data_IF_061469688659
#
_entry.id   IF_061469688659
#
_cell.length_a   1.000
_cell.length_b   1.000
_cell.length_c   1.000
_cell.angle_alpha   90.00
_cell.angle_beta   90.00
_cell.angle_gamma   90.00
#
_symmetry.space_group_name_H-M   'P 1'
#
loop_
_entity.id
_entity.type
_entity.pdbx_description
1 polymer ?
#
# COMPACT_ATOMS: atom_id res chain seq x y z
N UNK A 1 -1.55 20.86 -0.69
CA UNK A 1 -0.17 20.05 -0.43
C UNK A 1 0.43 20.33 1.20
N UNK A 2 -0.50 20.64 2.10
CA UNK A 2 -0.38 20.33 3.86
C UNK A 2 -0.46 18.71 4.02
N UNK A 3 -1.13 18.01 3.10
CA UNK A 3 -1.61 17.09 3.77
C UNK A 3 -0.19 15.86 3.66
N UNK A 4 0.63 15.95 2.27
CA UNK A 4 1.61 15.64 2.53
C UNK A 4 2.77 15.61 3.72
N UNK A 5 2.78 17.39 4.00
CA UNK A 5 3.58 17.46 5.27
C UNK A 5 3.73 16.94 6.28
N UNK A 6 2.01 17.05 6.96
CA UNK A 6 1.49 16.16 7.99
C UNK A 6 1.62 14.62 7.86
N UNK A 7 1.50 14.07 6.76
CA UNK A 7 1.51 12.40 6.55
C UNK A 7 3.35 12.25 6.73
N UNK A 8 4.08 12.98 6.35
CA UNK A 8 5.42 12.50 6.94
C UNK A 8 5.52 12.39 8.42
N UNK A 9 4.91 13.11 9.51
CA UNK A 9 5.36 12.77 10.61
C UNK A 9 4.47 12.33 11.27
N UNK A 10 3.62 11.34 10.42
CA UNK A 10 2.58 10.10 11.18
C UNK A 10 3.01 9.01 11.09
N UNK A 11 3.07 8.47 12.30
CA UNK A 11 2.88 6.82 12.65
C UNK A 11 2.15 5.68 11.48
N UNK A 12 0.95 6.50 11.66
CA UNK A 12 -0.58 5.84 11.73
C UNK A 12 -1.27 6.27 10.38
N UNK A 13 -1.40 5.83 9.30
CA UNK A 13 -2.30 6.71 8.25
C UNK A 13 -3.26 5.51 7.75
N UNK A 14 -4.39 6.17 8.38
CA UNK A 14 -5.72 5.60 7.77
C UNK A 14 -6.33 6.42 6.37
N UNK A 15 -6.29 5.28 5.49
CA UNK A 15 -7.10 6.13 4.15
C UNK A 15 -7.72 5.18 3.75
N UNK A 16 -8.57 5.72 2.31
CA UNK A 16 -9.23 4.87 1.55
C UNK A 16 -7.98 4.32 -0.02
N UNK A 17 -8.74 3.50 -0.40
CA UNK A 17 -7.84 3.11 -1.45
C UNK A 17 -7.44 3.97 -2.47
N UNK A 18 -8.92 4.62 -3.23
CA UNK A 18 -8.42 5.51 -3.31
C UNK A 18 -7.83 7.03 -3.62
N UNK A 19 -8.17 7.37 -1.92
CA UNK A 19 -6.52 8.39 -1.29
C UNK A 19 -5.70 8.20 -1.84
N UNK A 20 -5.57 6.69 -1.10
CA UNK A 20 -4.01 6.56 -1.29
C UNK A 20 -3.70 6.21 -2.61
N UNK A 21 -4.08 5.82 -4.00
CA UNK A 21 -3.89 5.65 -4.94
C UNK A 21 -3.43 7.14 -5.79
N UNK A 22 -3.99 8.08 -5.34
CA UNK A 22 -3.62 9.52 -5.45
C UNK A 22 -2.73 10.11 -5.10
N UNK A 23 -2.58 9.62 -3.85
CA UNK A 23 -1.17 10.24 -3.34
C UNK A 23 -0.14 9.42 -3.56
N UNK A 24 -0.14 8.45 -4.30
CA UNK A 24 1.28 7.37 -4.80
C UNK A 24 1.43 7.81 -5.68
N UNK A 25 0.70 8.04 -6.75
CA UNK A 25 1.00 7.80 -7.89
C UNK A 25 2.67 8.30 -8.41
N UNK A 26 2.74 9.47 -8.02
CA UNK A 26 4.37 9.91 -7.66
C UNK A 26 4.94 9.51 -7.08
N UNK A 27 4.78 8.11 -6.47
CA UNK A 27 6.38 7.64 -5.35
C UNK A 27 7.64 7.68 -5.81
N UNK A 28 7.73 7.87 -6.95
CA UNK A 28 9.00 7.97 -7.36
C UNK A 28 9.86 9.32 -6.68
N UNK A 29 8.97 10.08 -6.54
CA UNK A 29 9.09 11.67 -6.14
C UNK A 29 8.83 11.61 -4.59
N UNK A 30 8.11 10.76 -4.19
CA UNK A 30 7.98 10.50 -2.77
C UNK A 30 8.37 9.93 -2.34
N UNK A 31 8.99 9.82 -1.31
CA UNK A 31 9.80 9.32 -0.42
C UNK A 31 8.91 8.26 1.02
N UNK A 32 7.78 8.88 1.00
CA UNK A 32 6.86 8.11 1.99
C UNK A 32 6.25 6.77 1.87
N UNK A 33 6.08 6.84 0.17
CA UNK A 33 5.86 4.91 0.32
C UNK A 33 7.19 4.62 0.65
N UNK A 34 8.11 4.96 0.58
CA UNK A 34 9.70 4.01 0.84
C UNK A 34 9.40 3.76 2.61
N UNK A 35 9.42 4.79 3.09
CA UNK A 35 9.26 4.98 4.44
C UNK A 35 8.18 3.77 4.86
N UNK A 36 7.17 3.33 4.39
CA UNK A 36 6.06 2.05 4.89
C UNK A 36 6.41 1.26 5.18
N UNK A 37 6.96 0.39 6.60
CA UNK A 37 6.93 -0.70 6.82
C UNK A 37 6.08 -1.71 7.13
N UNK A 38 4.94 -1.28 7.14
CA UNK A 38 3.65 -2.19 7.51
C UNK A 38 2.52 -1.88 6.34
N UNK A 39 1.82 -2.56 5.15
CA UNK A 39 0.58 -1.69 5.00
C UNK A 39 -0.26 -3.08 5.19
N UNK A 40 -1.63 -2.22 5.86
CA UNK A 40 -2.67 -3.17 6.35
C UNK A 40 -4.15 -2.63 5.00
N UNK A 41 -4.62 -4.14 4.79
CA UNK A 41 -5.66 -3.97 4.11
C UNK A 41 -7.00 -4.67 5.06
N UNK A 42 -7.68 -3.43 5.18
CA UNK A 42 -8.90 -3.92 5.68
C UNK A 42 -9.96 -3.98 4.57
N UNK A 43 -11.04 -5.22 4.85
CA UNK A 43 -12.05 -5.93 3.93
C UNK A 43 -11.30 -6.09 2.48
N UNK A 44 -10.64 -7.09 2.47
CA UNK A 44 -9.69 -7.53 1.05
C UNK A 44 -10.83 -8.24 0.23
N UNK A 45 -11.89 -8.41 0.84
CA UNK A 45 -13.46 -9.24 -0.19
C UNK A 45 -13.78 -8.06 -1.07
N UNK A 46 -12.88 -6.84 -0.66
CA UNK A 46 -13.79 -5.88 -1.46
C UNK A 46 -12.95 -6.26 -3.02
N UNK A 47 -11.95 -6.99 -2.97
CA UNK A 47 -11.45 -7.22 -4.72
C UNK A 47 -12.05 -7.41 -5.54
N UNK A 48 -13.39 -8.18 -4.93
CA UNK A 48 -14.54 -8.75 -5.95
C UNK A 48 -15.52 -8.13 -6.46
N UNK A 49 -15.35 -7.01 -5.61
CA UNK A 49 -16.14 -5.65 -5.90
C UNK A 49 -15.72 -5.30 -7.29
N UNK A 50 -16.59 -4.79 -8.30
CA UNK A 50 -16.40 -4.63 -9.66
C UNK A 50 -16.17 -2.79 -9.71
N UNK A 51 -16.61 -2.05 -8.94
CA UNK A 51 -16.25 -1.16 -8.99
C UNK A 51 -15.03 -0.32 -7.94
N UNK A 52 -14.79 -1.30 -6.50
CA UNK A 52 -13.75 -0.40 -5.83
C UNK A 52 -12.00 -1.51 -6.06
N UNK A 53 -12.55 -3.00 -6.42
CA UNK A 53 -11.53 -4.03 -6.55
C UNK A 53 -11.14 -3.50 -7.14
N UNK A 54 -10.86 -2.97 -8.51
CA UNK A 54 -9.33 -2.71 -9.44
C UNK A 54 -9.04 -1.65 -8.55
N UNK A 55 -9.33 -0.73 -8.00
CA UNK A 55 -8.57 0.47 -7.25
C UNK A 55 -7.82 -0.24 -6.41
N UNK A 56 -8.28 -1.43 -5.39
CA UNK A 56 -7.44 -1.90 -4.00
C UNK A 56 -6.23 -2.66 -5.00
N UNK A 57 -6.98 -3.37 -6.41
CA UNK A 57 -5.67 -4.24 -6.69
C UNK A 57 -4.26 -3.13 -7.08
N UNK A 58 -5.00 -1.92 -7.84
CA UNK A 58 -3.39 -1.17 -8.62
C UNK A 58 -2.98 -0.70 -7.53
N UNK A 59 -3.33 -0.39 -6.40
CA UNK A 59 -2.88 0.17 -5.02
C UNK A 59 -2.05 -0.73 -4.22
N UNK A 60 -2.22 -2.45 -4.16
CA UNK A 60 -1.60 -3.17 -3.84
C UNK A 60 -0.43 -3.79 -4.14
N UNK A 61 -0.84 -4.27 -5.86
CA UNK A 61 0.52 -4.06 -6.76
C UNK A 61 1.56 -2.90 -6.83
N UNK A 62 1.39 -1.99 -6.66
CA UNK A 62 2.23 -0.80 -6.85
C UNK A 62 2.82 -0.43 -5.43
N UNK A 63 2.56 -0.93 -3.99
CA UNK A 63 2.77 -1.29 -2.81
C UNK A 63 3.90 -2.51 -3.34
N UNK A 64 3.48 -3.41 -3.41
CA UNK A 64 4.50 -4.82 -3.97
C UNK A 64 5.55 -4.75 -4.53
N UNK A 65 5.45 -3.58 -5.98
CA UNK A 65 6.37 -3.45 -6.48
C UNK A 65 7.42 -2.41 -6.00
N UNK A 66 7.11 -1.04 -5.37
CA UNK A 66 7.87 -0.25 -4.38
C UNK A 66 8.55 -1.06 -3.30
N UNK A 67 8.15 -2.06 -2.99
CA UNK A 67 8.98 -3.09 -1.82
C UNK A 67 9.91 -4.04 -2.92
N UNK A 68 9.74 -4.50 -4.16
CA UNK A 68 10.69 -5.11 -5.18
C UNK A 68 12.00 -4.50 -5.55
N UNK A 69 11.43 -3.11 -5.58
CA UNK A 69 12.83 -2.44 -6.22
C UNK A 69 12.98 -1.76 -5.40
N UNK A 70 12.62 -1.62 -3.93
CA UNK A 70 13.80 -1.22 -2.66
C UNK A 70 14.78 -2.10 -2.43
N UNK A 71 14.82 -3.31 -2.70
CA UNK A 71 14.92 -4.26 -2.27
C UNK A 71 16.49 -4.75 -3.32
N UNK A 72 16.03 -4.24 -4.25
CA UNK A 72 17.25 -4.05 -5.50
C UNK A 72 18.33 -3.15 -5.17
N UNK A 73 17.73 -1.85 -4.81
CA UNK A 73 18.49 -0.99 -4.60
C UNK A 73 19.61 -0.83 -3.63
N UNK A 74 19.12 -1.75 -2.54
CA UNK A 74 20.16 -1.73 -0.93
C UNK A 74 20.57 -2.50 -1.07
N UNK A 75 22.14 -2.25 -0.83
CA UNK A 75 23.00 -3.66 -0.57
C UNK A 75 22.81 -4.05 1.00
N UNK A 76 22.19 -3.15 1.31
CA UNK A 76 21.45 -3.70 3.16
C UNK A 76 20.44 -3.91 3.31
N UNK A 77 20.47 -4.95 4.15
CA UNK A 77 19.28 -5.56 4.91
C UNK A 77 17.90 -4.87 5.37
N UNK A 78 17.25 -4.33 3.74
CA UNK A 78 16.02 -3.69 4.48
C UNK A 78 14.97 -4.60 4.81
N UNK A 79 14.61 -4.02 5.85
CA UNK A 79 13.37 -4.61 6.40
C UNK A 79 12.45 -4.25 5.39
N UNK A 80 11.34 -5.67 5.24
CA UNK A 80 10.77 -5.68 4.06
C UNK A 80 9.18 -5.21 4.77
N UNK A 81 8.55 -4.43 3.91
CA UNK A 81 7.15 -4.41 4.25
C UNK A 81 6.42 -5.20 4.27
N UNK A 82 5.51 -5.57 5.27
CA UNK A 82 4.76 -6.29 6.21
C UNK A 82 3.73 -6.04 5.44
N UNK A 83 3.01 -6.97 4.79
CA UNK A 83 1.42 -6.92 3.98
C UNK A 83 0.38 -7.79 5.15
N UNK A 84 -0.34 -6.66 5.65
CA UNK A 84 -1.81 -8.08 6.58
C UNK A 84 -2.53 -7.70 5.81
N UNK A 85 -3.58 -8.40 5.43
CA UNK A 85 -5.03 -8.49 4.58
C UNK A 85 -5.73 -9.00 5.61
N UNK A 86 -7.15 -8.25 5.98
CA UNK A 86 -7.99 -8.47 6.89
C UNK A 86 -9.51 -8.76 6.06
N UNK A 87 -9.70 -9.41 6.18
CA UNK A 87 -11.64 -9.87 5.49
C UNK A 87 -12.16 -10.69 6.18
N UNK A 88 -13.80 -10.54 6.25
CA UNK A 88 -14.79 -11.22 5.93
C UNK A 88 -14.61 -12.57 5.37
N UNK A 89 -15.39 -13.77 5.73
CA UNK A 89 -14.98 -14.85 5.12
C UNK A 89 -15.16 -15.06 3.85
N UNK A 90 -13.29 -15.09 2.70
CA UNK A 90 -13.90 -15.43 1.50
C UNK A 90 -13.32 -16.87 0.93
N UNK A 91 -13.79 -17.14 0.07
CA UNK A 91 -13.81 -18.61 -0.57
C UNK A 91 -12.37 -18.40 -1.36
N UNK A 92 -11.62 -19.32 -1.38
CA UNK A 92 -10.20 -19.03 -1.75
C UNK A 92 -9.34 -17.68 -1.26
N UNK A 93 -9.13 -18.29 -0.15
CA UNK A 93 -7.64 -17.34 0.36
C UNK A 93 -6.47 -17.40 -0.55
N UNK A 94 -6.34 -18.66 -0.84
CA UNK A 94 -4.49 -19.26 -1.30
C UNK A 94 -4.46 -18.02 -2.65
N UNK A 95 -5.19 -17.23 -3.31
CA UNK A 95 -5.05 -16.72 -4.40
C UNK A 95 -4.76 -15.02 -3.93
#
# INVERSE_FOLDING_TARGET
>A
MDDLFEIQHANIIMTTPEKWDTMTRKWRDNSLVQLVRLFLIDEVHILKDENRGPTLEVVVSRMKTVQSLSRALKNASPVPMRFVAVSATIPNTED
#
